data_IF_978415937568
#
_entry.id   IF_978415937568
#
_cell.length_a   1.000
_cell.length_b   1.000
_cell.length_c   1.000
_cell.angle_alpha   90.00
_cell.angle_beta   90.00
_cell.angle_gamma   90.00
#
_symmetry.space_group_name_H-M   'P 1'
#
loop_
_entity.id
_entity.type
_entity.pdbx_description
1 polymer ?
#
# COMPACT_ATOMS: atom_id res chain seq x y z
N UNK A 1 -2.67 32.79 1.82
CA UNK A 1 -2.55 34.00 2.58
C UNK A 1 -3.78 34.65 2.26
N UNK A 2 -4.05 35.65 3.57
CA UNK A 2 -5.47 37.10 3.16
C UNK A 2 -5.39 37.29 2.20
N UNK A 3 -3.99 37.89 1.88
CA UNK A 3 -3.69 38.78 0.31
C UNK A 3 -4.46 38.26 -1.08
N UNK A 4 -4.61 36.32 -1.12
CA UNK A 4 -4.79 35.71 -2.16
C UNK A 4 -6.67 35.94 -2.37
N UNK A 5 -7.19 36.18 -1.14
CA UNK A 5 -8.75 36.18 -1.17
C UNK A 5 -9.25 37.74 -1.89
N UNK A 6 -10.14 37.79 -2.24
CA UNK A 6 -10.93 38.85 -2.51
C UNK A 6 -11.47 39.59 -1.77
N UNK A 7 -11.64 40.72 -1.87
CA UNK A 7 -12.65 41.91 -1.18
C UNK A 7 -13.60 41.63 -0.60
N UNK A 8 -14.76 40.45 -1.23
CA UNK A 8 -15.96 39.85 -0.85
C UNK A 8 -15.98 38.33 -0.57
N UNK A 9 -15.61 38.01 0.69
CA UNK A 9 -15.45 36.85 0.87
C UNK A 9 -16.72 35.93 1.09
N UNK A 10 -17.37 34.79 0.73
CA UNK A 10 -18.53 34.21 1.57
C UNK A 10 -18.22 32.81 1.65
N UNK A 11 -18.63 32.94 3.57
CA UNK A 11 -17.98 31.85 3.95
C UNK A 11 -19.23 30.65 3.85
N UNK A 12 -19.16 29.29 3.75
CA UNK A 12 -20.24 28.31 3.42
C UNK A 12 -19.26 26.99 4.57
N UNK A 13 -20.76 26.24 4.70
CA UNK A 13 -20.83 24.94 5.22
C UNK A 13 -21.00 25.11 7.12
N UNK A 14 -21.13 23.96 7.21
CA UNK A 14 -21.90 23.82 8.83
C UNK A 14 -21.06 24.16 10.12
N UNK A 15 -19.72 24.38 9.37
CA UNK A 15 -18.69 24.82 11.00
C UNK A 15 -18.91 26.08 10.65
N UNK A 16 -19.04 27.10 10.00
CA UNK A 16 -20.00 28.52 9.98
C UNK A 16 -20.98 28.64 10.28
N UNK A 17 -21.64 27.68 10.66
CA UNK A 17 -22.87 28.18 11.89
C UNK A 17 -22.44 28.54 12.67
N UNK A 18 -21.73 28.29 13.36
CA UNK A 18 -21.25 28.78 15.14
C UNK A 18 -20.18 30.03 14.95
N UNK A 19 -20.86 31.13 15.45
CA UNK A 19 -20.06 32.30 15.30
C UNK A 19 -19.14 32.69 15.83
N UNK A 20 -18.70 32.11 17.09
CA UNK A 20 -16.98 31.90 17.26
C UNK A 20 -15.69 31.38 16.37
N UNK A 21 -16.38 30.61 15.51
CA UNK A 21 -15.72 30.23 14.33
C UNK A 21 -15.54 31.69 13.01
N UNK A 22 -16.70 31.98 13.00
CA UNK A 22 -17.37 33.04 11.92
C UNK A 22 -16.29 34.09 12.52
N UNK A 23 -16.60 34.60 13.53
CA UNK A 23 -15.91 35.46 14.09
C UNK A 23 -13.95 35.39 14.67
N UNK A 24 -13.10 34.77 14.76
CA UNK A 24 -12.09 34.37 14.53
C UNK A 24 -11.91 34.08 13.09
N UNK A 25 -12.60 33.90 12.16
CA UNK A 25 -12.22 33.63 11.12
C UNK A 25 -12.13 35.43 10.25
N UNK A 26 -12.95 35.60 10.64
CA UNK A 26 -13.08 37.70 10.11
C UNK A 26 -11.95 38.33 11.04
N UNK A 27 -11.73 38.41 12.17
CA UNK A 27 -10.24 38.80 12.55
C UNK A 27 -9.13 38.19 12.43
N UNK A 28 -8.96 36.79 11.68
CA UNK A 28 -7.41 36.48 11.36
C UNK A 28 -7.38 37.01 9.53
N UNK A 29 -9.06 37.29 9.23
CA UNK A 29 -8.56 37.66 7.38
C UNK A 29 -8.24 39.25 7.58
N UNK A 30 -8.99 39.74 8.69
CA UNK A 30 -9.08 41.53 9.03
C UNK A 30 -10.26 42.05 8.11
N UNK A 31 -11.12 41.06 7.52
CA UNK A 31 -12.24 41.39 6.79
C UNK A 31 -14.01 40.91 7.15
N UNK A 32 -14.76 41.77 6.89
CA UNK A 32 -16.15 40.81 7.21
C UNK A 32 -16.61 40.19 5.86
N UNK A 33 -16.78 38.73 6.13
CA UNK A 33 -17.44 37.92 5.41
C UNK A 33 -18.89 37.57 5.15
N UNK A 34 -19.32 37.54 4.18
CA UNK A 34 -20.88 37.05 4.17
C UNK A 34 -20.89 35.80 4.48
N UNK A 35 -21.76 34.99 5.20
CA UNK A 35 -22.26 34.08 5.94
C UNK A 35 -24.04 33.98 5.34
N UNK A 36 -24.07 33.69 4.48
CA UNK A 36 -25.65 33.41 3.52
C UNK A 36 -26.64 32.67 5.01
N UNK A 37 -27.85 32.57 5.23
CA UNK A 37 -28.71 32.17 6.19
C UNK A 37 -29.16 30.30 5.63
N UNK A 38 -28.08 29.99 4.18
CA UNK A 38 -28.10 28.55 4.17
C UNK A 38 -27.04 28.04 3.87
N UNK A 39 -25.96 28.67 4.75
CA UNK A 39 -24.47 28.35 4.50
C UNK A 39 -24.43 26.73 4.82
N UNK A 40 -24.97 26.00 5.50
CA UNK A 40 -24.80 24.41 5.20
C UNK A 40 -25.29 23.94 4.64
N UNK A 41 -26.24 24.93 3.35
CA UNK A 41 -27.01 24.03 2.30
C UNK A 41 -26.21 24.54 0.74
N UNK A 42 -24.98 25.33 0.97
CA UNK A 42 -24.58 25.79 -0.13
C UNK A 42 -23.89 25.18 -1.19
N UNK A 43 -23.22 23.98 -0.61
CA UNK A 43 -22.72 23.23 -1.39
C UNK A 43 -23.96 21.95 -2.14
N UNK A 44 -25.11 22.01 -1.83
CA UNK A 44 -26.36 21.36 -2.34
C UNK A 44 -27.04 22.47 -3.29
N UNK A 45 -26.78 23.43 -2.87
CA UNK A 45 -27.72 24.70 -3.64
C UNK A 45 -26.95 24.39 -5.57
N UNK A 46 -25.47 24.92 -5.03
CA UNK A 46 -24.23 24.64 -5.69
C UNK A 46 -24.47 23.99 -6.81
N UNK A 47 -24.50 22.30 -6.41
CA UNK A 47 -24.89 20.98 -7.44
C UNK A 47 -26.26 20.91 -7.65
N UNK A 48 -27.30 21.95 -7.29
CA UNK A 48 -28.88 22.53 -7.96
C UNK A 48 -28.14 22.82 -9.17
N UNK A 49 -27.50 24.17 -8.87
CA UNK A 49 -27.42 25.66 -10.34
C UNK A 49 -26.16 24.52 -11.44
N UNK A 50 -25.23 23.38 -11.00
CA UNK A 50 -24.59 23.15 -11.75
C UNK A 50 -25.57 21.66 -12.69
N UNK A 51 -26.19 21.25 -12.07
CA UNK A 51 -27.16 20.21 -12.39
C UNK A 51 -28.64 20.93 -13.60
N UNK A 52 -28.68 21.90 -13.11
CA UNK A 52 -29.15 23.02 -13.94
C UNK A 52 -28.34 23.15 -15.59
N UNK A 53 -27.23 23.68 -15.02
CA UNK A 53 -26.30 24.24 -16.17
C UNK A 53 -26.57 22.77 -16.89
N UNK A 54 -26.08 22.03 -16.19
CA UNK A 54 -25.94 20.57 -17.33
C UNK A 54 -26.37 19.90 -18.17
N UNK A 55 -27.79 20.15 -18.05
CA UNK A 55 -29.23 19.75 -18.08
C UNK A 55 -29.82 20.57 -19.13
N UNK A 56 -29.16 21.53 -19.87
CA UNK A 56 -29.87 22.50 -20.74
C UNK A 56 -29.60 21.62 -22.07
N UNK A 57 -30.75 21.30 -22.79
CA UNK A 57 -30.82 20.33 -23.63
C UNK A 57 -31.23 19.26 -23.94
N UNK A 58 -30.92 18.48 -22.15
CA UNK A 58 -31.90 17.31 -22.08
C UNK A 58 -33.28 17.21 -21.83
N UNK A 59 -34.05 16.17 -22.44
CA UNK A 59 -35.07 16.72 -22.37
C UNK A 59 -36.20 16.35 -21.14
N UNK A 60 -36.76 15.11 -20.84
CA UNK A 60 -37.32 14.58 -19.61
C UNK A 60 -36.81 14.49 -18.47
N UNK A 61 -36.76 14.64 -17.46
CA UNK A 61 -36.00 14.32 -15.99
C UNK A 61 -36.57 12.56 -16.04
N UNK A 62 -35.23 11.90 -15.46
CA UNK A 62 -35.34 10.66 -15.13
C UNK A 62 -35.72 10.60 -13.50
N UNK A 63 -35.84 11.16 -13.23
CA UNK A 63 -36.53 10.99 -11.60
C UNK A 63 -37.71 10.53 -11.62
N UNK A 64 -38.02 9.73 -10.59
CA UNK A 64 -39.51 8.93 -10.42
C UNK A 64 -40.29 9.76 -10.02
N UNK A 65 -41.89 9.70 -10.62
CA UNK A 65 -42.97 10.53 -10.77
C UNK A 65 -43.58 9.43 -9.23
N UNK A 66 -44.66 10.17 -9.17
CA UNK A 66 -45.28 9.79 -7.21
C UNK A 66 -45.69 8.32 -7.44
N UNK A 67 -46.38 8.13 -8.79
CA UNK A 67 -46.23 6.16 -8.95
C UNK A 67 -45.62 5.59 -8.83
N UNK A 68 -44.13 6.19 -9.03
CA UNK A 68 -43.09 5.43 -9.67
C UNK A 68 -42.79 5.46 -7.66
N UNK A 69 -43.00 6.21 -7.13
CA UNK A 69 -42.73 6.31 -5.41
C UNK A 69 -43.32 5.83 -4.56
N UNK A 70 -44.63 5.46 -4.75
CA UNK A 70 -45.75 4.84 -4.20
C UNK A 70 -45.01 3.09 -4.62
N UNK A 71 -44.87 3.05 -5.63
CA UNK A 71 -44.22 1.38 -6.05
C UNK A 71 -42.90 0.66 -5.50
N UNK A 72 -42.64 1.92 -5.02
CA UNK A 72 -40.80 1.72 -4.94
C UNK A 72 -40.82 0.82 -3.85
N UNK A 73 -39.75 -0.04 -3.78
CA UNK A 73 -39.84 -1.61 -2.79
C UNK A 73 -38.45 -1.41 -3.01
N UNK A 74 -37.74 -1.26 -1.54
CA UNK A 74 -36.18 -1.47 -0.72
C UNK A 74 -35.92 -2.58 -0.26
N UNK A 75 -35.43 -3.99 -0.81
CA UNK A 75 -35.16 -4.67 -0.17
C UNK A 75 -33.56 -4.76 0.19
N UNK A 76 -33.20 -5.40 1.46
CA UNK A 76 -31.95 -5.25 2.08
C UNK A 76 -31.33 -6.57 2.26
N UNK A 77 -30.60 -7.51 1.66
CA UNK A 77 -29.63 -8.93 2.26
C UNK A 77 -28.59 -8.84 2.29
N UNK A 78 -28.05 -9.18 3.59
CA UNK A 78 -26.62 -9.30 3.91
C UNK A 78 -26.48 -10.62 3.36
N UNK A 79 -24.90 -11.00 2.60
CA UNK A 79 -24.13 -11.94 2.21
C UNK A 79 -22.55 -11.91 2.36
N UNK A 80 -22.33 -13.29 2.63
CA UNK A 80 -20.62 -12.97 1.94
C UNK A 80 -20.32 -13.39 0.68
N UNK A 81 -19.04 -12.51 0.10
CA UNK A 81 -19.01 -12.95 -1.47
C UNK A 81 -18.37 -14.10 -1.49
N UNK A 82 -17.64 -14.71 -0.80
CA UNK A 82 -16.90 -16.41 -1.17
C UNK A 82 -16.16 -15.98 -2.56
N UNK A 83 -16.26 -15.14 -3.04
CA UNK A 83 -15.62 -15.31 -4.59
C UNK A 83 -13.53 -14.89 -4.41
N UNK A 84 -13.30 -14.77 -3.40
CA UNK A 84 -11.77 -15.17 -2.90
C UNK A 84 -11.69 -14.94 -1.23
N UNK A 85 -10.26 -15.01 -1.05
CA UNK A 85 -10.05 -15.22 0.22
C UNK A 85 -10.89 -14.22 1.64
N UNK A 86 -10.89 -12.66 0.69
CA UNK A 86 -11.31 -11.53 1.02
C UNK A 86 -12.75 -11.85 1.99
N UNK A 87 -13.74 -12.68 1.59
CA UNK A 87 -15.12 -13.00 1.78
C UNK A 87 -15.88 -11.74 2.29
N UNK A 88 -15.99 -10.85 1.52
CA UNK A 88 -16.19 -9.61 2.01
C UNK A 88 -17.80 -9.37 2.57
N UNK A 89 -18.15 -9.28 3.52
CA UNK A 89 -19.56 -9.11 4.19
C UNK A 89 -20.43 -8.39 2.91
N UNK A 90 -21.25 -8.62 1.85
CA UNK A 90 -22.04 -7.51 1.11
C UNK A 90 -23.10 -7.35 1.50
N UNK A 91 -23.40 -6.02 1.21
CA UNK A 91 -24.93 -5.61 1.63
C UNK A 91 -25.64 -5.57 0.23
N UNK A 92 -26.58 -6.08 -0.12
CA UNK A 92 -27.46 -6.76 -1.71
C UNK A 92 -28.87 -5.37 -1.49
N UNK A 93 -28.70 -4.39 -1.87
CA UNK A 93 -30.25 -3.77 -2.23
C UNK A 93 -30.61 -3.77 -3.69
N UNK A 94 -31.72 -4.54 -3.45
CA UNK A 94 -32.89 -4.55 -4.35
C UNK A 94 -33.96 -3.82 -4.26
N UNK A 95 -34.15 -3.26 -5.49
CA UNK A 95 -34.98 -1.98 -5.49
C UNK A 95 -36.04 -1.98 -6.86
N UNK A 96 -36.69 -3.65 -6.77
CA UNK A 96 -37.33 -4.28 -7.72
C UNK A 96 -36.81 -4.14 -9.26
N UNK A 97 -37.85 -4.83 -9.88
CA UNK A 97 -37.77 -5.21 -11.64
C UNK A 97 -36.00 -5.35 -11.95
N UNK A 98 -35.58 -5.88 -11.15
CA UNK A 98 -34.21 -6.89 -11.16
C UNK A 98 -33.21 -5.77 -11.07
N UNK A 99 -33.08 -4.20 -10.24
CA UNK A 99 -32.15 -3.70 -10.06
C UNK A 99 -31.90 -3.74 -9.11
N UNK A 100 -30.47 -4.23 -8.93
CA UNK A 100 -29.48 -4.46 -7.33
C UNK A 100 -28.70 -2.66 -7.53
N UNK A 101 -28.04 -2.70 -6.18
CA UNK A 101 -26.87 -1.97 -5.90
C UNK A 101 -26.75 -2.99 -4.86
N UNK A 102 -24.87 -3.05 -4.87
CA UNK A 102 -23.89 -4.05 -3.78
C UNK A 102 -23.43 -3.04 -3.49
N UNK A 103 -22.95 -2.81 -1.90
CA UNK A 103 -21.90 -2.73 -1.27
C UNK A 103 -21.31 -3.38 -0.09
N UNK A 104 -20.35 -3.09 0.21
CA UNK A 104 -18.93 -3.63 0.62
C UNK A 104 -18.03 -4.62 0.19
N UNK A 105 -18.52 -4.42 -1.13
CA UNK A 105 -17.10 -5.09 -2.04
C UNK A 105 -15.95 -4.44 -2.42
N UNK A 106 -15.00 -5.57 -1.76
CA UNK A 106 -14.05 -4.38 -1.90
C UNK A 106 -12.87 -4.89 -3.64
N UNK A 107 -13.73 -5.16 -4.37
CA UNK A 107 -13.91 -5.38 -6.03
C UNK A 107 -15.59 -5.23 -6.45
N UNK A 108 -15.10 -5.29 -8.08
CA UNK A 108 -16.29 -5.26 -8.87
C UNK A 108 -16.79 -7.26 -8.92
N UNK A 109 -16.36 -7.75 -8.91
CA UNK A 109 -16.62 -9.39 -9.11
C UNK A 109 -17.98 -9.91 -8.76
N UNK A 110 -18.23 -9.35 -7.13
CA UNK A 110 -19.86 -9.47 -7.03
C UNK A 110 -20.85 -9.25 -7.74
N UNK A 111 -20.30 -7.62 -8.64
CA UNK A 111 -20.88 -7.13 -9.51
C UNK A 111 -21.21 -7.40 -11.11
N UNK A 112 -19.64 -7.88 -11.12
CA UNK A 112 -19.71 -8.05 -12.86
C UNK A 112 -19.49 -9.61 -13.04
N UNK A 113 -19.24 -10.29 -11.97
CA UNK A 113 -19.21 -11.66 -11.88
C UNK A 113 -17.93 -12.65 -12.89
N UNK A 114 -16.99 -11.29 -13.51
CA UNK A 114 -15.65 -10.87 -14.11
C UNK A 114 -14.40 -10.58 -13.18
N UNK A 115 -13.81 -11.63 -13.52
CA UNK A 115 -12.63 -11.49 -12.66
C UNK A 115 -11.86 -10.22 -13.31
N UNK A 116 -11.10 -8.87 -12.94
CA UNK A 116 -10.57 -8.30 -13.55
C UNK A 116 -9.48 -8.66 -14.05
N UNK A 117 -8.86 -8.12 -15.39
CA UNK A 117 -7.99 -8.57 -16.07
C UNK A 117 -7.03 -8.30 -15.61
N UNK A 118 -5.89 -8.91 -14.47
CA UNK A 118 -5.05 -8.56 -13.59
C UNK A 118 -3.42 -9.15 -14.77
N UNK A 119 -3.44 -8.80 -15.52
CA UNK A 119 -2.40 -9.05 -16.18
C UNK A 119 -1.46 -7.58 -16.35
N UNK A 120 -1.87 -6.83 -15.67
CA UNK A 120 -0.99 -5.14 -15.64
C UNK A 120 -1.38 -4.87 -14.70
N UNK A 121 -1.23 -5.73 -13.58
CA UNK A 121 -0.82 -5.42 -12.23
C UNK A 121 0.31 -6.03 -11.24
N UNK A 122 1.13 -4.95 -10.97
CA UNK A 122 2.68 -5.50 -10.48
C UNK A 122 2.55 -6.18 -9.40
N UNK A 123 0.94 -5.35 -8.20
CA UNK A 123 1.10 -6.08 -7.05
C UNK A 123 0.37 -7.54 -7.10
N UNK A 124 -0.33 -7.75 -8.12
CA UNK A 124 -0.82 -9.33 -7.47
C UNK A 124 0.41 -9.91 -8.26
N UNK A 125 1.15 -9.59 -9.52
CA UNK A 125 2.44 -10.14 -10.11
C UNK A 125 3.30 -10.33 -9.03
N UNK A 126 3.71 -9.60 -8.34
CA UNK A 126 4.47 -9.67 -7.29
C UNK A 126 4.39 -11.11 -5.84
N UNK A 127 3.17 -11.04 -5.92
CA UNK A 127 2.71 -11.71 -4.93
C UNK A 127 2.84 -13.11 -5.54
N UNK A 128 2.02 -13.44 -6.48
CA UNK A 128 2.39 -14.62 -7.38
C UNK A 128 3.70 -15.20 -7.51
N UNK A 129 4.96 -14.14 -7.48
CA UNK A 129 6.16 -14.40 -7.93
C UNK A 129 6.64 -14.80 -6.69
N UNK A 130 6.33 -14.00 -5.77
CA UNK A 130 6.60 -14.79 -4.07
C UNK A 130 5.92 -16.16 -3.75
N UNK A 131 4.55 -16.40 -4.23
CA UNK A 131 3.95 -17.69 -4.22
C UNK A 131 4.86 -18.52 -4.81
N UNK A 132 5.55 -18.75 -5.95
CA UNK A 132 6.54 -19.40 -6.60
C UNK A 132 7.57 -20.19 -5.64
N UNK A 133 7.76 -19.61 -4.70
CA UNK A 133 9.05 -20.04 -3.63
C UNK A 133 7.95 -21.33 -3.05
N UNK A 134 8.29 -21.96 -3.10
CA UNK A 134 7.72 -23.35 -2.70
C UNK A 134 8.91 -24.33 -1.68
N UNK A 135 8.41 -24.54 -0.39
CA UNK A 135 9.04 -25.50 0.55
C UNK A 135 9.63 -26.27 -0.40
N UNK A 136 10.84 -26.59 0.46
CA UNK A 136 11.82 -27.93 -0.25
C UNK A 136 12.40 -28.54 1.27
N UNK A 137 11.95 -29.82 1.26
CA UNK A 137 12.03 -30.52 2.28
C UNK A 137 13.74 -30.72 2.64
N UNK A 138 14.11 -30.47 3.65
CA UNK A 138 15.52 -29.71 4.45
C UNK A 138 16.08 -30.76 5.81
N UNK A 139 16.98 -31.31 5.91
CA UNK A 139 17.62 -32.34 7.26
C UNK A 139 18.13 -31.27 8.40
N UNK A 140 17.61 -30.33 8.26
CA UNK A 140 17.89 -29.03 8.82
C UNK A 140 16.74 -28.85 10.05
N UNK A 141 15.96 -29.29 9.54
CA UNK A 141 14.08 -29.00 10.16
C UNK A 141 13.44 -27.50 9.31
N UNK A 142 12.29 -27.17 9.88
CA UNK A 142 11.36 -25.93 9.69
C UNK A 142 11.48 -24.86 10.13
N UNK A 143 11.77 -24.20 9.24
CA UNK A 143 12.60 -22.63 9.08
C UNK A 143 11.36 -22.13 8.73
N UNK A 144 10.45 -21.52 9.82
CA UNK A 144 9.30 -20.21 9.27
C UNK A 144 10.03 -18.76 9.26
N UNK A 145 9.53 -17.30 7.93
CA UNK A 145 9.87 -16.45 8.04
C UNK A 145 8.52 -15.67 8.04
N UNK A 146 8.31 -14.75 8.38
CA UNK A 146 7.04 -13.69 8.92
C UNK A 146 6.99 -13.08 7.44
N UNK A 147 5.95 -13.41 6.65
CA UNK A 147 5.61 -12.58 5.33
C UNK A 147 5.46 -10.98 5.84
N UNK A 148 5.88 -9.87 6.71
CA UNK A 148 6.08 -8.50 7.04
C UNK A 148 7.12 -7.76 6.91
N UNK A 149 6.32 -6.56 6.44
CA UNK A 149 7.81 -5.67 6.40
C UNK A 149 8.68 -6.07 5.28
N UNK A 150 9.73 -5.76 5.45
CA UNK A 150 10.64 -5.87 4.08
C UNK A 150 11.16 -7.37 3.67
N UNK A 151 10.45 -7.82 4.78
CA UNK A 151 10.49 -9.51 4.00
C UNK A 151 9.64 -9.56 2.55
N UNK A 152 8.93 -9.01 2.42
CA UNK A 152 7.92 -9.21 1.08
C UNK A 152 9.29 -8.51 -0.07
N UNK A 153 9.93 -8.20 0.24
CA UNK A 153 10.80 -7.66 -0.79
C UNK A 153 12.76 -8.70 -0.83
N UNK A 154 12.34 -9.25 0.82
CA UNK A 154 14.03 -9.90 0.88
C UNK A 154 13.42 -11.39 1.18
N UNK A 155 12.18 -11.78 1.22
CA UNK A 155 12.02 -13.33 0.83
C UNK A 155 12.91 -14.25 0.11
N UNK A 156 12.86 -13.64 -1.38
CA UNK A 156 13.90 -14.76 -1.88
C UNK A 156 15.50 -14.89 -1.85
N UNK A 157 15.63 -14.08 -1.29
CA UNK A 157 17.46 -13.74 -0.62
C UNK A 157 17.34 -15.10 0.48
N UNK A 158 16.33 -14.59 1.42
CA UNK A 158 16.46 -15.60 2.57
C UNK A 158 16.19 -17.42 2.39
N UNK A 159 14.81 -17.06 1.37
CA UNK A 159 14.81 -18.62 1.19
C UNK A 159 15.47 -18.89 0.79
N UNK A 160 16.31 -18.49 -0.58
CA UNK A 160 17.60 -19.54 -1.44
C UNK A 160 18.24 -19.28 -0.13
N UNK A 161 19.26 -18.32 0.72
CA UNK A 161 19.97 -18.69 1.82
C UNK A 161 19.61 -20.06 2.80
N UNK A 162 18.29 -20.37 3.04
CA UNK A 162 18.13 -21.37 4.45
C UNK A 162 18.12 -22.22 3.36
N UNK A 163 17.27 -22.47 1.98
CA UNK A 163 17.08 -23.52 1.41
C UNK A 163 18.82 -24.71 1.06
N UNK A 164 19.33 -23.78 0.71
CA UNK A 164 21.04 -24.79 0.66
C UNK A 164 21.69 -24.53 1.69
N UNK A 165 21.14 -23.95 2.81
CA UNK A 165 21.47 -24.43 4.13
C UNK A 165 20.80 -25.89 4.59
N UNK A 166 20.04 -26.21 3.51
CA UNK A 166 18.98 -27.47 4.04
C UNK A 166 17.79 -27.33 5.21
N UNK A 167 17.63 -26.11 5.29
CA UNK A 167 16.13 -26.33 5.61
C UNK A 167 14.69 -26.37 5.12
N UNK A 168 13.94 -26.65 5.32
CA UNK A 168 12.57 -26.41 5.10
C UNK A 168 12.17 -25.25 5.16
N UNK A 169 12.04 -24.06 4.12
CA UNK A 169 11.81 -22.79 4.46
C UNK A 169 10.41 -22.31 3.60
N UNK A 170 9.20 -21.65 4.53
CA UNK A 170 8.19 -21.55 4.34
C UNK A 170 7.92 -19.97 4.97
N UNK A 171 7.23 -19.33 4.62
CA UNK A 171 6.94 -18.53 4.81
C UNK A 171 5.13 -18.45 5.77
N UNK A 172 4.66 -17.44 6.00
CA UNK A 172 3.42 -17.46 7.24
C UNK A 172 2.77 -16.61 5.98
N UNK A 173 1.17 -17.19 6.06
CA UNK A 173 0.29 -16.91 5.21
C UNK A 173 0.04 -15.08 5.21
N UNK A 174 -0.42 -15.16 3.73
CA UNK A 174 -0.58 -13.05 3.65
C UNK A 174 -1.60 -12.66 4.86
N UNK A 175 -1.23 -11.65 4.73
CA UNK A 175 -2.64 -10.79 6.15
C UNK A 175 -3.86 -10.80 5.89
N UNK A 176 -4.58 -11.15 6.79
CA UNK A 176 -5.72 -11.08 7.08
C UNK A 176 -6.18 -10.71 8.31
N UNK A 177 -7.58 -10.18 8.22
CA UNK A 177 -8.22 -9.00 9.74
C UNK A 177 -8.33 -10.50 11.10
N UNK A 178 -8.22 -11.65 10.52
CA UNK A 178 -8.23 -13.05 11.50
C UNK A 178 -6.36 -13.07 12.01
N UNK A 179 -5.94 -13.40 11.35
CA UNK A 179 -4.30 -12.77 11.31
C UNK A 179 -3.91 -11.71 12.42
N UNK A 180 -4.62 -10.73 12.23
CA UNK A 180 -4.18 -9.38 13.05
C UNK A 180 -4.79 -9.46 14.35
N UNK A 181 -6.12 -9.99 14.74
CA UNK A 181 -6.30 -10.14 15.75
C UNK A 181 -5.64 -11.37 16.59
N UNK A 182 -5.16 -12.44 16.25
CA UNK A 182 -4.50 -13.47 16.28
C UNK A 182 -3.12 -12.79 17.45
N UNK A 183 -2.80 -11.84 16.63
CA UNK A 183 -1.23 -11.17 17.20
C UNK A 183 -1.67 -10.02 18.17
N UNK A 184 -2.97 -9.13 18.19
CA UNK A 184 -3.32 -7.82 18.79
C UNK A 184 -3.24 -7.82 19.83
N UNK A 185 -3.26 -8.71 20.64
CA UNK A 185 -2.87 -8.60 22.29
C UNK A 185 -1.50 -8.48 22.75
N UNK A 186 -0.58 -8.89 22.22
CA UNK A 186 0.91 -8.57 22.16
C UNK A 186 1.53 -6.97 21.88
N UNK A 187 0.79 -6.32 21.12
CA UNK A 187 1.21 -5.44 20.13
C UNK A 187 1.51 -4.33 21.92
N UNK A 188 2.52 -3.89 21.42
CA UNK A 188 2.79 -2.64 23.11
C UNK A 188 2.86 -1.36 22.76
N UNK A 189 2.01 -0.76 21.56
CA UNK A 189 1.86 0.06 21.26
C UNK A 189 0.60 0.30 19.94
N UNK A 190 -0.02 1.60 20.30
CA UNK A 190 -1.47 1.83 19.11
C UNK A 190 -0.58 2.68 17.69
N UNK A 191 0.22 3.60 18.56
CA UNK A 191 1.29 4.27 17.62
C UNK A 191 1.33 3.97 16.48
N UNK A 192 2.11 2.38 16.78
CA UNK A 192 3.06 2.32 15.40
C UNK A 192 2.42 1.78 14.43
N UNK A 193 2.92 1.65 13.32
CA UNK A 193 2.14 1.89 11.92
C UNK A 193 1.74 0.28 11.70
N UNK A 194 -0.30 0.49 10.87
CA UNK A 194 -0.37 -0.35 11.27
C UNK A 194 0.46 -2.00 10.13
N UNK A 195 1.64 -2.18 9.63
CA UNK A 195 2.31 -3.09 8.71
C UNK A 195 3.07 -3.71 9.92
N UNK A 196 3.37 -3.15 10.79
CA UNK A 196 3.85 -3.45 11.95
C UNK A 196 3.51 -4.29 13.00
N UNK A 197 2.13 -3.81 13.16
CA UNK A 197 1.13 -4.48 14.21
C UNK A 197 0.60 -6.19 13.46
N UNK A 198 0.50 -5.87 11.88
CA UNK A 198 0.63 -7.34 11.57
C UNK A 198 1.77 -8.58 11.86
N UNK A 199 3.16 -7.84 12.10
CA UNK A 199 4.30 -9.04 12.35
C UNK A 199 3.62 -9.83 13.38
N UNK A 200 2.98 -9.63 14.72
CA UNK A 200 2.87 -10.33 15.72
C UNK A 200 1.85 -11.19 15.70
N UNK A 201 1.14 -11.41 14.65
CA UNK A 201 0.09 -11.93 13.91
C UNK A 201 0.68 -12.80 13.00
N UNK A 202 1.66 -12.88 12.32
CA UNK A 202 2.65 -13.66 11.37
C UNK A 202 3.05 -14.49 12.32
N UNK A 203 3.80 -14.11 13.34
CA UNK A 203 4.51 -14.65 14.21
C UNK A 203 3.80 -16.07 15.09
N UNK A 204 2.70 -15.48 15.45
CA UNK A 204 1.45 -16.37 16.11
C UNK A 204 1.60 -17.46 15.29
N UNK A 205 1.11 -17.16 13.94
CA UNK A 205 0.61 -18.03 12.94
C UNK A 205 1.78 -19.11 12.60
N UNK A 206 2.65 -18.42 12.59
CA UNK A 206 3.80 -19.93 12.48
C UNK A 206 4.53 -20.68 13.51
N UNK A 207 4.20 -20.10 14.21
CA UNK A 207 4.45 -20.97 16.21
C UNK A 207 3.01 -22.22 15.80
N UNK A 208 2.07 -21.60 15.54
CA UNK A 208 0.64 -22.14 15.15
C UNK A 208 0.97 -23.25 13.95
N UNK A 209 1.34 -22.88 13.18
CA UNK A 209 2.09 -23.97 11.94
C UNK A 209 2.78 -24.68 12.02
N UNK A 210 3.34 -24.60 13.11
CA UNK A 210 4.68 -25.89 13.73
C UNK A 210 6.05 -25.70 13.06
N UNK A 211 6.67 -24.32 13.12
CA UNK A 211 7.80 -23.94 12.72
C UNK A 211 8.68 -24.09 13.71
N UNK A 212 9.26 -24.82 13.93
CA UNK A 212 10.85 -25.29 15.00
C UNK A 212 11.39 -24.08 14.97
N UNK A 213 12.09 -23.37 14.14
CA UNK A 213 12.72 -22.05 13.78
C UNK A 213 11.97 -21.06 13.37
N UNK A 214 11.65 -19.59 13.98
CA UNK A 214 11.47 -18.58 12.83
C UNK A 214 12.49 -17.93 12.72
N UNK A 215 12.82 -17.63 11.74
CA UNK A 215 14.12 -16.20 11.63
C UNK A 215 13.22 -14.84 11.06
N UNK A 216 13.97 -13.82 11.46
CA UNK A 216 13.14 -12.49 11.57
C UNK A 216 14.59 -11.64 12.26
N UNK A 217 14.91 -11.15 11.31
CA UNK A 217 16.59 -10.83 11.22
C UNK A 217 16.68 -8.81 11.47
N UNK A 218 17.20 -8.30 12.32
CA UNK A 218 17.47 -7.17 12.38
C UNK A 218 18.80 -6.69 10.91
N UNK A 219 17.73 -5.14 10.53
CA UNK A 219 18.42 -5.38 9.10
C UNK A 219 18.35 -3.71 9.39
N UNK A 220 19.45 -2.55 10.04
CA UNK A 220 19.74 -1.32 9.38
C UNK A 220 19.77 -0.75 8.38
N UNK A 221 20.45 -1.19 7.74
CA UNK A 221 20.66 -1.32 6.30
C UNK A 221 19.91 -2.25 5.10
N UNK A 222 19.72 -1.60 4.38
CA UNK A 222 18.91 -2.74 2.99
C UNK A 222 19.90 -2.29 2.12
N UNK A 223 19.94 -2.73 0.56
CA UNK A 223 20.74 -2.58 -0.68
C UNK A 223 21.11 -1.22 -1.12
N UNK A 224 22.04 -0.96 -1.49
CA UNK A 224 22.21 0.30 -1.66
C UNK A 224 21.89 0.34 -3.51
N UNK A 225 21.33 1.27 -3.81
CA UNK A 225 20.65 1.26 -4.76
C UNK A 225 20.55 2.99 -5.69
N UNK A 226 21.83 3.51 -4.62
CA UNK A 226 22.50 4.64 -5.33
C UNK A 226 21.52 6.20 -5.84
N UNK A 227 19.78 5.50 -4.77
CA UNK A 227 19.20 6.74 -5.12
C UNK A 227 19.09 7.64 -4.58
N UNK A 228 19.76 7.66 -2.83
CA UNK A 228 19.81 8.28 -1.76
C UNK A 228 21.33 8.32 -1.11
N UNK A 229 21.32 9.55 -0.43
CA UNK A 229 22.43 9.95 1.01
C UNK A 229 22.50 8.92 1.48
N UNK A 230 22.06 7.86 1.63
CA UNK A 230 22.07 6.52 2.45
C UNK A 230 20.75 6.23 2.07
N UNK A 231 21.31 4.36 2.61
CA UNK A 231 20.29 3.35 2.48
C UNK A 231 19.65 2.20 3.58
N UNK A 232 19.15 3.20 4.57
CA UNK A 232 18.82 2.85 6.08
C UNK A 232 17.43 2.30 5.79
N UNK A 233 16.91 1.23 6.70
CA UNK A 233 15.80 0.77 6.88
C UNK A 233 14.79 1.95 8.19
N UNK A 234 13.75 2.13 7.75
CA UNK A 234 13.41 3.13 8.67
C UNK A 234 13.56 2.10 10.60
N UNK A 235 13.24 2.75 11.60
CA UNK A 235 13.53 2.07 12.87
C UNK A 235 12.46 0.93 13.19
N UNK A 236 11.04 1.02 13.05
CA UNK A 236 10.52 -0.09 12.60
C UNK A 236 10.85 -1.15 11.83
N UNK A 237 11.55 -1.07 10.54
CA UNK A 237 11.44 -2.46 9.34
C UNK A 237 13.00 -2.31 10.12
N UNK A 238 13.32 -1.68 10.52
CA UNK A 238 15.06 -2.27 11.41
C UNK A 238 14.96 -3.43 12.36
N UNK A 239 14.56 -2.83 13.37
CA UNK A 239 14.58 -3.47 14.95
C UNK A 239 13.23 -4.14 15.06
N UNK A 240 12.46 -4.00 14.60
CA UNK A 240 10.60 -4.57 14.91
C UNK A 240 11.10 -6.06 15.36
N UNK A 241 12.14 -7.17 15.19
CA UNK A 241 12.56 -8.17 16.03
C UNK A 241 12.33 -8.38 17.06
N UNK A 242 13.25 -7.35 17.73
CA UNK A 242 13.71 -7.08 19.39
C UNK A 242 12.46 -6.68 19.55
N UNK A 243 11.31 -5.60 19.25
CA UNK A 243 9.91 -5.63 20.07
C UNK A 243 8.87 -7.16 20.17
N UNK A 244 9.16 -8.06 18.90
CA UNK A 244 8.65 -9.51 19.21
C UNK A 244 9.16 -10.37 20.77
N UNK A 245 10.45 -10.22 20.77
CA UNK A 245 11.21 -10.81 21.44
C UNK A 245 10.94 -10.74 22.58
N UNK A 246 10.31 -9.25 22.90
CA UNK A 246 10.15 -8.69 24.17
C UNK A 246 8.80 -8.66 24.60
N UNK A 247 7.70 -9.03 23.57
CA UNK A 247 6.34 -8.53 24.40
C UNK A 247 5.49 -9.49 23.86
N UNK A 248 6.21 -10.76 22.97
CA UNK A 248 5.14 -12.25 22.61
C UNK A 248 5.51 -13.19 23.85
N UNK A 249 4.83 -14.00 24.38
CA UNK A 249 5.28 -14.86 25.74
C UNK A 249 5.60 -15.91 24.82
N UNK A 250 5.12 -16.10 23.55
CA UNK A 250 4.57 -17.61 22.83
C UNK A 250 6.20 -17.78 22.10
N UNK A 251 6.69 -16.85 21.84
CA UNK A 251 8.16 -17.01 20.88
C UNK A 251 9.51 -18.21 22.02
N UNK A 252 9.12 -18.08 23.11
CA UNK A 252 9.53 -19.28 23.51
C UNK A 252 9.50 -20.37 23.45
N UNK A 253 8.59 -20.71 22.46
CA UNK A 253 7.65 -22.06 22.44
C UNK A 253 9.23 -22.23 21.19
N UNK A 254 9.48 -21.51 20.17
CA UNK A 254 9.96 -21.83 18.86
C UNK A 254 11.61 -20.89 19.28
N UNK A 255 12.59 -21.47 18.29
CA UNK A 255 14.07 -21.08 18.21
C UNK A 255 13.58 -19.64 17.36
N UNK A 256 14.02 -18.85 18.18
CA UNK A 256 13.94 -17.42 17.52
C UNK A 256 15.18 -16.65 17.43
N UNK A 257 15.49 -16.47 15.84
CA UNK A 257 16.53 -16.13 15.52
C UNK A 257 16.29 -15.02 14.45
N UNK A 258 16.87 -13.65 15.91
CA UNK A 258 16.71 -12.39 15.25
C UNK A 258 17.98 -11.70 15.04
N UNK A 259 19.03 -12.25 14.40
CA UNK A 259 20.49 -11.29 14.39
C UNK A 259 20.54 -10.44 13.95
N UNK A 260 21.48 -9.38 13.94
CA UNK A 260 21.98 -8.39 13.45
C UNK A 260 22.58 -9.01 11.74
N UNK A 261 22.16 -8.43 10.80
CA UNK A 261 22.73 -8.48 9.14
C UNK A 261 22.87 -7.65 8.40
N UNK A 262 24.26 -7.65 8.19
CA UNK A 262 24.07 -6.45 6.61
C UNK A 262 24.62 -7.01 5.78
N UNK A 263 23.14 -7.49 4.73
CA UNK A 263 23.40 -7.65 3.74
C UNK A 263 23.67 -7.07 2.37
N UNK A 264 23.89 -5.02 2.95
CA UNK A 264 24.48 -4.24 2.12
C UNK A 264 25.69 -4.57 1.45
N UNK A 265 26.45 -5.75 2.68
CA UNK A 265 27.99 -5.78 2.50
C UNK A 265 28.45 -6.73 1.87
N UNK A 266 27.80 -7.53 0.28
CA UNK A 266 28.14 -8.80 -0.19
C UNK A 266 29.11 -9.55 0.40
N UNK A 267 30.37 -8.86 0.26
CA UNK A 267 31.86 -9.59 0.45
C UNK A 267 32.19 -10.01 2.35
N UNK A 268 31.39 -9.50 2.92
CA UNK A 268 31.68 -9.44 4.78
C UNK A 268 30.34 -10.21 5.22
N UNK A 269 29.42 -10.35 4.58
CA UNK A 269 28.00 -11.08 5.04
C UNK A 269 28.04 -11.99 5.15
N UNK A 270 29.04 -13.43 4.44
CA UNK A 270 29.48 -14.36 4.64
C UNK A 270 30.02 -15.25 5.76
N UNK A 271 30.79 -14.48 6.04
CA UNK A 271 31.49 -14.28 7.34
C UNK A 271 30.57 -13.67 8.48
N UNK A 272 29.99 -12.76 8.56
CA UNK A 272 29.38 -12.53 9.61
C UNK A 272 27.80 -13.09 10.02
N UNK A 273 27.03 -13.73 8.77
CA UNK A 273 26.56 -14.79 8.72
C UNK A 273 26.84 -15.84 9.45
N UNK A 274 27.80 -16.59 9.42
CA UNK A 274 28.36 -17.57 9.94
C UNK A 274 28.54 -17.91 11.52
N UNK A 275 29.56 -16.28 12.01
CA UNK A 275 29.70 -16.24 13.03
C UNK A 275 28.47 -15.99 14.15
N UNK A 276 27.17 -15.80 13.98
CA UNK A 276 25.71 -15.58 13.98
C UNK A 276 25.26 -16.53 13.74
N UNK A 277 24.94 -17.87 12.92
CA UNK A 277 24.37 -18.58 13.12
C UNK A 277 24.91 -20.12 13.55
N UNK A 278 26.01 -20.04 13.68
CA UNK A 278 26.82 -21.38 13.79
C UNK A 278 26.62 -21.22 15.64
N UNK A 279 26.22 -20.05 16.64
CA UNK A 279 25.45 -20.28 17.47
C UNK A 279 24.05 -21.48 17.74
N UNK A 280 23.39 -20.65 17.11
CA UNK A 280 22.06 -21.39 16.64
C UNK A 280 22.21 -22.89 15.79
N UNK A 281 23.10 -23.03 14.96
CA UNK A 281 23.31 -24.47 14.16
C UNK A 281 24.63 -24.48 14.24
N UNK A 282 25.47 -25.60 15.15
CA UNK A 282 26.95 -25.61 15.18
C UNK A 282 27.45 -26.49 14.03
N UNK A 283 26.60 -27.13 13.63
CA UNK A 283 27.03 -27.91 12.51
C UNK A 283 27.31 -27.29 11.15
N UNK A 284 26.87 -25.58 11.06
CA UNK A 284 27.34 -25.20 10.45
C UNK A 284 28.92 -25.12 9.41
N UNK A 285 28.65 -25.07 8.34
CA UNK A 285 30.29 -24.66 7.78
C UNK A 285 30.74 -23.50 7.36
N UNK A 286 31.46 -22.65 7.24
CA UNK A 286 31.75 -21.46 6.82
C UNK A 286 31.35 -21.61 5.21
N UNK A 287 31.88 -22.99 4.52
CA UNK A 287 32.16 -22.95 3.59
C UNK A 287 30.45 -22.91 2.85
N UNK A 288 29.48 -23.97 3.64
CA UNK A 288 28.13 -24.03 3.22
C UNK A 288 27.57 -21.93 3.33
N UNK A 289 27.74 -21.47 4.04
CA UNK A 289 27.80 -20.28 4.37
C UNK A 289 27.57 -19.38 3.79
N UNK A 290 28.90 -19.34 2.67
CA UNK A 290 29.52 -18.74 1.43
C UNK A 290 28.90 -18.84 0.04
N UNK A 291 28.48 -20.56 0.11
CA UNK A 291 27.98 -20.62 -1.08
C UNK A 291 26.42 -20.62 -1.07
N UNK A 292 25.89 -20.67 0.33
CA UNK A 292 24.44 -20.25 0.62
C UNK A 292 23.88 -18.50 0.23
N UNK A 293 25.19 -17.63 0.59
CA UNK A 293 25.06 -16.40 0.54
C UNK A 293 25.16 -16.02 -1.60
N UNK A 294 26.09 -16.46 -2.03
CA UNK A 294 26.12 -16.17 -3.20
C UNK A 294 25.11 -16.60 -4.19
N UNK A 295 24.31 -17.56 -3.68
CA UNK A 295 23.45 -17.98 -4.41
C UNK A 295 21.96 -17.74 -3.77
N UNK A 296 21.83 -16.77 -2.69
CA UNK A 296 21.01 -15.86 -2.17
C UNK A 296 21.02 -14.45 -3.07
N UNK A 297 22.34 -13.62 -2.96
CA UNK A 297 22.18 -12.56 -3.89
C UNK A 297 22.43 -12.69 -5.01
N UNK A 298 22.59 -13.86 -6.18
CA UNK A 298 21.91 -14.24 -7.17
C UNK A 298 20.70 -14.28 -7.47
N UNK A 299 20.05 -15.01 -6.35
CA UNK A 299 18.35 -15.13 -6.26
C UNK A 299 17.72 -13.99 -6.06
N UNK A 300 18.15 -13.05 -5.17
CA UNK A 300 17.63 -11.77 -5.11
C UNK A 300 17.58 -10.93 -6.23
N UNK A 301 19.08 -10.72 -7.40
CA UNK A 301 19.29 -9.96 -7.98
C UNK A 301 17.84 -11.01 -9.02
N UNK A 302 18.10 -12.27 -9.47
CA UNK A 302 16.97 -12.64 -10.39
C UNK A 302 15.69 -12.00 -9.93
N UNK A 303 14.84 -12.29 -9.02
CA UNK A 303 13.85 -11.45 -8.57
C UNK A 303 13.77 -10.07 -8.97
N UNK A 304 14.45 -9.26 -8.69
CA UNK A 304 14.85 -8.10 -8.95
C UNK A 304 14.45 -7.50 -10.49
N UNK A 305 15.31 -8.47 -11.25
CA UNK A 305 15.17 -8.69 -13.21
C UNK A 305 13.72 -8.79 -13.34
N UNK A 306 13.01 -9.81 -12.84
CA UNK A 306 12.11 -10.37 -13.00
C UNK A 306 10.63 -9.66 -12.75
N UNK A 307 10.78 -8.63 -11.76
CA UNK A 307 10.38 -7.35 -11.41
C UNK A 307 9.77 -6.44 -12.54
N UNK A 308 11.20 -6.07 -12.73
CA UNK A 308 11.59 -5.10 -13.73
C UNK A 308 11.23 -5.27 -15.18
N UNK A 309 11.17 -7.04 -15.10
CA UNK A 309 11.41 -7.09 -16.81
C UNK A 309 9.54 -7.05 -16.96
N UNK A 310 8.91 -7.48 -15.96
CA UNK A 310 7.13 -7.49 -16.13
C UNK A 310 7.35 -6.50 -16.20
N UNK A 311 7.43 -5.49 -14.99
CA UNK A 311 7.02 -3.73 -14.92
C UNK A 311 6.95 -3.62 -16.88
N UNK A 312 8.22 -3.44 -17.11
CA UNK A 312 8.25 -2.97 -18.48
C UNK A 312 7.70 -3.44 -19.46
N UNK A 313 7.33 -5.13 -19.41
CA UNK A 313 6.35 -5.88 -20.94
C UNK A 313 4.72 -4.89 -20.35
N UNK A 314 4.46 -4.93 -18.54
CA UNK A 314 3.20 -4.06 -18.60
C UNK A 314 3.00 -2.51 -18.94
N UNK A 315 4.61 -1.86 -18.85
CA UNK A 315 4.22 -0.28 -19.45
C UNK A 315 4.10 -0.45 -20.68
N UNK A 316 5.01 -1.34 -21.72
CA UNK A 316 4.91 -1.25 -23.22
C UNK A 316 3.41 -1.71 -23.89
N UNK A 317 2.54 -2.82 -22.97
CA UNK A 317 1.62 -3.16 -23.45
C UNK A 317 0.34 -1.87 -22.99
N UNK A 318 0.61 -1.23 -21.70
CA UNK A 318 -0.40 0.03 -21.69
C UNK A 318 0.00 1.13 -22.58
N UNK A 319 1.09 0.98 -23.05
CA UNK A 319 1.12 2.41 -24.18
C UNK A 319 0.50 1.94 -25.89
N UNK A 320 0.65 0.64 -25.79
CA UNK A 320 0.34 0.06 -27.19
C UNK A 320 -0.92 0.27 -26.90
N UNK A 321 -2.12 -0.15 -25.71
CA UNK A 321 -3.44 -0.53 -25.69
C UNK A 321 -3.83 1.53 -24.97
N UNK A 322 -2.86 2.14 -25.45
CA UNK A 322 -3.42 3.72 -25.25
C UNK A 322 -3.97 3.67 -23.66
N UNK A 323 -3.22 3.01 -22.81
CA UNK A 323 -3.60 3.10 -20.91
C UNK A 323 -3.21 3.99 -20.61
N UNK A 324 -3.96 4.96 -19.34
CA UNK A 324 -3.42 5.48 -18.62
C UNK A 324 -2.37 3.98 -17.94
N UNK A 325 -1.21 4.40 -16.98
CA UNK A 325 -0.09 3.85 -16.18
C UNK A 325 -0.12 5.20 -14.93
N UNK A 326 -0.80 4.02 -13.27
CA UNK A 326 -0.61 4.32 -12.82
C UNK A 326 0.44 3.78 -11.85
N UNK A 327 1.44 4.53 -10.99
CA UNK A 327 2.30 4.25 -10.25
C UNK A 327 2.00 4.11 -8.99
N UNK A 328 1.51 3.06 -8.77
CA UNK A 328 1.03 3.03 -7.26
C UNK A 328 2.30 2.43 -6.60
N UNK A 329 2.66 3.76 -5.95
CA UNK A 329 3.87 4.13 -4.67
C UNK A 329 3.60 3.53 -3.88
N UNK A 330 4.67 2.88 -2.85
CA UNK A 330 4.65 2.29 -1.53
C UNK A 330 5.43 2.30 -1.09
N UNK A 331 5.63 0.91 -0.73
CA UNK A 331 7.06 0.28 0.21
C UNK A 331 6.32 -1.27 -0.29
N UNK A 332 7.57 -2.30 -0.39
CA UNK A 332 7.28 -3.39 -0.54
C UNK A 332 6.21 -4.40 0.32
N UNK A 333 5.65 -4.32 1.37
CA UNK A 333 4.94 -4.79 1.89
C UNK A 333 3.54 -4.26 1.74
N UNK A 334 3.34 -3.29 0.94
CA UNK A 334 2.00 -2.40 0.40
C UNK A 334 1.57 -3.56 -0.65
N UNK A 335 2.43 -4.38 -0.58
CA UNK A 335 1.48 -5.30 -1.65
C UNK A 335 0.14 -6.37 -0.82
N UNK A 336 0.55 -6.22 0.16
CA UNK A 336 -0.16 -7.32 1.04
C UNK A 336 -1.92 -6.83 1.05
N UNK A 337 -2.51 -8.09 0.68
CA UNK A 337 -4.17 -7.97 0.85
C UNK A 337 -4.85 -7.09 1.92
N UNK A 338 -4.24 -7.31 2.96
CA UNK A 338 -4.72 -6.67 4.19
C UNK A 338 -4.15 -5.09 4.34
N UNK A 339 -2.90 -5.09 4.04
CA UNK A 339 -2.42 -3.41 4.27
C UNK A 339 -3.11 -2.82 2.85
N UNK A 340 -2.87 -3.13 2.08
CA UNK A 340 -3.60 -2.05 0.75
C UNK A 340 -4.79 -2.11 0.01
N UNK A 341 -5.89 -3.21 1.47
CA UNK A 341 -7.55 -3.45 1.38
C UNK A 341 -7.70 -3.97 -0.18
N UNK A 342 -7.34 -4.05 -0.78
CA UNK A 342 -7.26 -4.49 -2.12
C UNK A 342 -7.52 -3.20 -3.00
N UNK A 343 -6.64 -2.26 -2.72
CA UNK A 343 -6.77 -0.80 -3.77
C UNK A 343 -6.06 -1.21 -4.88
N UNK A 344 -5.27 -1.84 -5.11
CA UNK A 344 -4.39 -2.52 -6.50
C UNK A 344 -5.81 -2.79 -7.47
N UNK A 345 -6.75 -3.75 -7.00
CA UNK A 345 -7.66 -4.68 -7.88
C UNK A 345 -8.62 -3.03 -7.98
N UNK A 346 -9.23 -2.32 -7.21
CA UNK A 346 -9.87 -0.96 -7.62
C UNK A 346 -9.64 -0.27 -8.24
N UNK A 347 -8.24 0.12 -8.37
CA UNK A 347 -7.78 0.74 -9.27
C UNK A 347 -7.82 0.21 -10.81
N UNK A 348 -6.91 -1.07 -10.99
CA UNK A 348 -7.05 -1.79 -11.99
C UNK A 348 -8.96 -2.29 -12.69
N UNK A 349 -10.00 -1.83 -12.21
CA UNK A 349 -11.51 -1.95 -12.30
C UNK A 349 -11.34 -0.36 -13.30
N UNK A 350 -10.37 0.46 -13.61
CA UNK A 350 -10.76 1.86 -14.03
C UNK A 350 -10.30 2.01 -15.39
N UNK A 351 -9.38 0.34 -16.10
CA UNK A 351 -8.88 0.59 -17.09
C UNK A 351 -7.33 0.57 -17.13
N UNK A 352 -6.81 1.07 -16.32
CA UNK A 352 -5.55 1.45 -15.97
C UNK A 352 -4.40 0.69 -15.62
N UNK A 353 -3.53 0.36 -16.14
CA UNK A 353 -2.24 -0.71 -15.92
C UNK A 353 -1.44 0.17 -14.31
N UNK A 354 -1.08 -0.82 -13.84
CA UNK A 354 -0.65 -0.60 -12.62
C UNK A 354 0.73 -1.29 -12.28
N UNK A 355 2.09 -0.37 -12.25
CA UNK A 355 3.31 -0.59 -12.26
C UNK A 355 3.43 -0.22 -10.65
N UNK A 356 4.97 -0.75 -9.91
CA UNK A 356 5.34 -0.25 -8.48
C UNK A 356 6.41 0.71 -8.83
N UNK A 357 6.74 1.12 -7.22
CA UNK A 357 8.00 2.70 -7.57
C UNK A 357 9.16 1.33 -8.00
N UNK A 358 9.65 0.40 -7.59
CA UNK A 358 10.86 -0.45 -7.76
C UNK A 358 11.07 -0.84 -9.29
N UNK A 359 9.69 -0.60 -10.03
CA UNK A 359 9.90 -0.60 -11.28
C UNK A 359 10.44 0.67 -12.32
N UNK A 360 10.26 1.70 -11.31
CA UNK A 360 10.59 3.24 -12.38
C UNK A 360 11.68 3.77 -11.24
N UNK A 361 12.11 3.42 -10.15
CA UNK A 361 12.90 4.07 -9.32
C UNK A 361 14.59 4.06 -10.30
N UNK A 362 14.91 2.70 -10.52
CA UNK A 362 16.07 2.56 -11.31
C UNK A 362 16.64 3.17 -12.47
N UNK A 363 15.48 3.60 -13.22
CA UNK A 363 15.22 4.73 -14.38
C UNK A 363 15.92 6.33 -14.08
N UNK A 364 16.10 6.22 -13.03
CA UNK A 364 16.07 7.90 -12.18
C UNK A 364 17.58 7.98 -11.47
N UNK A 365 18.45 8.25 -11.76
CA UNK A 365 20.09 8.83 -10.93
C UNK A 365 19.49 9.80 -9.85
N UNK A 366 20.80 9.64 -8.79
CA UNK A 366 20.65 10.16 -8.02
C UNK A 366 20.41 11.74 -7.83
N UNK A 367 19.46 12.33 -7.44
CA UNK A 367 19.56 13.94 -7.36
C UNK A 367 19.06 14.07 -5.96
N UNK A 368 19.39 15.98 -5.60
CA UNK A 368 19.13 16.18 -4.31
C UNK A 368 17.57 16.94 -4.39
N UNK A 369 17.21 16.23 -3.23
CA UNK A 369 15.92 16.84 -2.55
C UNK A 369 16.23 17.62 -1.47
N UNK A 370 14.66 18.27 -0.78
CA UNK A 370 14.95 19.39 0.27
C UNK A 370 14.88 18.82 1.40
N UNK A 371 14.95 17.10 1.48
CA UNK A 371 15.44 16.52 3.17
C UNK A 371 16.13 15.59 2.43
N UNK A 372 16.79 15.43 3.84
CA UNK A 372 17.70 14.70 3.18
C UNK A 372 16.99 12.95 3.32
N UNK A 373 17.92 12.67 2.23
CA UNK A 373 17.56 11.23 1.37
C UNK A 373 18.20 10.06 1.59
N UNK A 374 17.48 9.67 3.31
CA UNK A 374 18.22 8.38 3.91
C UNK A 374 17.56 7.38 3.46
N UNK A 375 16.43 6.91 3.53
CA UNK A 375 15.77 5.85 3.86
C UNK A 375 15.57 5.47 2.16
N UNK A 376 15.78 3.95 2.40
CA UNK A 376 15.95 3.17 1.06
C UNK A 376 14.39 3.67 0.28
N UNK A 377 13.44 3.21 0.94
CA UNK A 377 12.26 2.81 -0.04
C UNK A 377 11.57 4.24 -0.21
N UNK A 378 11.93 5.13 0.63
CA UNK A 378 11.28 6.78 0.23
C UNK A 378 12.03 7.60 -0.73
N UNK A 379 13.44 7.03 -0.66
CA UNK A 379 13.86 7.47 -2.40
C UNK A 379 13.49 6.70 -3.73
N UNK A 380 13.27 5.55 -3.59
CA UNK A 380 12.41 5.16 -4.82
C UNK A 380 11.32 6.02 -5.08
N UNK A 381 10.63 6.46 -3.63
CA UNK A 381 9.70 7.02 -4.06
C UNK A 381 9.56 8.53 -4.60
N UNK A 382 10.78 9.14 -4.03
CA UNK A 382 10.97 10.51 -5.12
C UNK A 382 11.56 10.75 -6.38
N UNK A 383 12.55 9.26 -6.57
CA UNK A 383 13.32 8.65 -8.03
C UNK A 383 11.46 8.44 -8.75
N UNK A 384 10.56 7.81 -8.35
CA UNK A 384 9.47 6.95 -9.07
C UNK A 384 8.55 8.74 -9.46
N UNK A 385 8.36 9.60 -8.50
CA UNK A 385 7.76 10.83 -8.60
C UNK A 385 8.74 11.76 -9.68
N UNK A 386 9.84 11.69 -9.50
CA UNK A 386 11.12 12.23 -11.09
C UNK A 386 10.69 11.85 -11.79
N UNK A 387 10.26 10.57 -12.08
CA UNK A 387 10.60 9.90 -13.10
C UNK A 387 9.15 10.33 -14.14
N UNK A 388 7.89 10.17 -13.71
CA UNK A 388 6.31 10.43 -13.36
C UNK A 388 6.56 12.45 -14.11
N UNK A 389 7.37 12.97 -13.72
CA UNK A 389 6.86 14.05 -14.17
C UNK A 389 7.80 14.18 -15.70
N UNK A 390 7.92 13.64 -16.09
CA UNK A 390 8.96 13.23 -17.67
C UNK A 390 7.92 12.52 -18.38
N UNK A 391 6.63 11.77 -17.96
CA UNK A 391 5.56 11.22 -18.95
C UNK A 391 4.20 11.81 -18.43
N UNK A 392 3.42 12.27 -19.64
CA UNK A 392 2.10 12.27 -20.03
C UNK A 392 1.00 11.33 -19.98
N UNK A 393 1.64 10.17 -20.12
CA UNK A 393 0.74 9.04 -19.82
C UNK A 393 0.70 8.44 -18.54
N UNK A 394 1.80 8.84 -17.66
CA UNK A 394 1.80 7.79 -16.36
C UNK A 394 1.45 9.04 -15.27
N UNK A 395 1.19 8.27 -13.91
CA UNK A 395 0.22 9.21 -12.88
C UNK A 395 1.08 8.39 -11.76
N UNK A 396 1.46 9.65 -10.46
CA UNK A 396 1.36 8.81 -9.06
C UNK A 396 0.36 8.71 -8.26
N UNK A 397 0.36 7.76 -7.89
CA UNK A 397 -0.74 7.42 -7.13
C UNK A 397 0.07 7.19 -5.41
N UNK A 398 0.20 7.88 -4.46
CA UNK A 398 1.14 7.62 -3.13
C UNK A 398 0.38 6.68 -2.22
N UNK A 399 -0.11 5.40 -1.91
CA UNK A 399 -0.19 4.42 -0.92
C UNK A 399 0.74 5.21 0.67
N UNK A 400 -0.25 5.87 1.65
CA UNK A 400 0.27 6.62 2.43
C UNK A 400 -0.24 5.96 3.89
N UNK A 401 0.63 5.47 5.13
CA UNK A 401 0.18 5.06 6.13
C UNK A 401 0.13 6.09 7.47
N UNK A 402 -1.23 6.94 8.13
CA UNK A 402 -1.53 7.64 8.98
C UNK A 402 -0.33 7.53 10.29
N UNK A 403 0.11 6.28 10.70
CA UNK A 403 0.89 5.81 11.61
C UNK A 403 2.40 5.74 11.44
N UNK A 404 2.79 6.36 10.11
CA UNK A 404 3.92 6.61 9.73
C UNK A 404 4.74 8.04 9.88
N UNK A 405 5.09 8.32 11.23
CA UNK A 405 6.37 9.66 11.07
C UNK A 405 7.27 9.98 9.91
N UNK A 406 7.74 8.84 9.05
CA UNK A 406 8.54 9.44 7.78
C UNK A 406 7.80 9.59 6.42
N UNK A 407 6.22 9.35 6.50
CA UNK A 407 5.83 9.69 5.24
C UNK A 407 5.48 11.23 5.53
N UNK A 408 4.85 11.52 6.52
CA UNK A 408 4.58 12.73 6.85
C UNK A 408 6.00 13.75 6.25
N UNK A 409 6.84 13.42 6.21
CA UNK A 409 8.07 14.08 5.19
C UNK A 409 8.09 13.59 3.72
N UNK A 410 7.75 12.01 3.70
CA UNK A 410 7.65 11.41 1.98
C UNK A 410 6.89 12.43 1.18
N UNK A 411 5.71 12.75 2.01
CA UNK A 411 4.36 13.19 0.75
C UNK A 411 4.52 14.36 0.56
N UNK A 412 5.03 15.50 1.21
CA UNK A 412 5.85 17.12 0.84
C UNK A 412 6.74 16.52 0.29
N UNK A 413 7.77 16.04 0.20
CA UNK A 413 9.03 16.08 -1.14
C UNK A 413 8.27 15.43 -2.42
N UNK A 414 7.62 14.47 -2.36
CA UNK A 414 6.77 13.17 -3.72
C UNK A 414 5.81 14.91 -4.13
N UNK A 415 4.89 15.42 -3.13
CA UNK A 415 3.90 16.67 -3.51
C UNK A 415 5.27 17.75 -4.50
N UNK A 416 5.52 18.04 -4.21
CA UNK A 416 6.44 19.70 -4.11
C UNK A 416 7.08 18.63 -5.50
N UNK A 417 7.85 17.81 -5.75
CA UNK A 417 8.45 17.20 -7.15
C UNK A 417 7.46 16.92 -8.31
N UNK A 418 6.49 16.76 -7.81
CA UNK A 418 5.32 16.35 -9.06
C UNK A 418 4.71 17.82 -9.20
N UNK A 419 4.27 18.63 -8.55
CA UNK A 419 3.83 19.87 -8.48
C UNK A 419 4.64 21.07 -9.38
N UNK A 420 5.58 20.95 -9.16
CA UNK A 420 7.03 21.67 -9.87
C UNK A 420 6.86 21.14 -10.90
N UNK A 421 6.20 20.47 -11.62
CA UNK A 421 6.41 20.03 -12.80
C UNK A 421 4.64 19.78 -13.43
N UNK A 422 3.62 20.55 -13.24
CA UNK A 422 2.68 20.67 -13.07
C UNK A 422 1.40 19.21 -12.89
N UNK A 423 2.23 18.12 -12.21
CA UNK A 423 1.53 16.93 -12.07
C UNK A 423 0.84 16.73 -10.80
N UNK A 424 -0.35 16.20 -11.27
CA UNK A 424 -1.11 16.31 -9.79
C UNK A 424 -0.94 14.88 -8.73
N UNK A 425 -0.63 15.73 -7.07
CA UNK A 425 -0.34 14.52 -6.42
C UNK A 425 -1.56 13.89 -6.01
N UNK A 426 -1.43 13.07 -6.14
CA UNK A 426 -2.71 11.83 -5.74
C UNK A 426 -1.68 11.13 -4.17
N UNK A 427 -2.86 11.46 -3.38
CA UNK A 427 -2.42 10.82 -1.88
C UNK A 427 -3.60 9.53 -1.45
N UNK A 428 -3.32 8.22 -1.31
CA UNK A 428 -4.23 7.43 -0.58
C UNK A 428 -4.05 7.18 0.91
N UNK A 429 -4.58 7.41 1.95
CA UNK A 429 -4.27 6.78 3.39
C UNK A 429 -4.71 5.21 3.41
N UNK A 430 -4.00 4.57 3.95
CA UNK A 430 -3.69 3.22 3.96
C UNK A 430 -3.64 3.01 5.60
N UNK A 431 -4.55 1.99 6.28
CA UNK A 431 -4.68 2.02 8.23
C UNK A 431 -5.39 0.87 7.99
N UNK A 432 -5.56 0.52 9.75
CA UNK A 432 -6.29 -0.86 9.93
C UNK A 432 -7.36 -0.52 9.32
N UNK A 433 -8.18 0.47 8.86
CA UNK A 433 -9.73 0.43 8.60
C UNK A 433 -9.69 1.44 7.43
N UNK A 434 -9.92 1.26 6.04
CA UNK A 434 -9.98 1.79 4.75
C UNK A 434 -11.34 2.17 4.28
N UNK A 435 -11.76 3.32 4.17
CA UNK A 435 -12.99 3.39 3.61
C UNK A 435 -12.81 3.49 1.18
N UNK A 436 -12.80 2.29 1.06
CA UNK A 436 -13.04 2.00 -0.36
C UNK A 436 -13.94 3.03 -0.99
N UNK A 437 -15.00 3.33 -0.83
CA UNK A 437 -15.71 4.53 -0.92
C UNK A 437 -14.63 5.60 -1.55
N UNK A 438 -13.99 6.38 -0.47
CA UNK A 438 -13.46 7.48 -0.54
C UNK A 438 -12.33 7.57 -1.13
N UNK A 439 -11.51 6.26 -1.14
CA UNK A 439 -10.51 5.45 -2.55
C UNK A 439 -11.29 6.15 -3.88
N UNK A 440 -11.89 4.96 -3.84
CA UNK A 440 -13.14 5.03 -5.57
C UNK A 440 -13.35 6.21 -5.87
N UNK A 441 -13.53 7.37 -5.41
CA UNK A 441 -13.96 8.72 -5.60
C UNK A 441 -12.48 9.38 -5.82
N UNK A 442 -11.59 9.42 -5.05
CA UNK A 442 -10.74 10.10 -5.21
C UNK A 442 -9.64 9.62 -6.57
N UNK A 443 -9.81 8.68 -7.01
CA UNK A 443 -9.15 7.78 -8.52
C UNK A 443 -10.04 8.13 -9.32
N UNK A 444 -11.10 8.63 -9.44
CA UNK A 444 -12.42 8.68 -10.72
C UNK A 444 -12.21 10.26 -10.64
N UNK A 445 -12.09 11.69 -9.65
CA UNK A 445 -11.27 12.52 -9.81
C UNK A 445 -10.22 12.89 -10.29
N UNK A 446 -9.15 12.30 -9.85
CA UNK A 446 -7.74 12.09 -10.49
C UNK A 446 -8.04 11.80 -12.31
N UNK A 447 -8.70 10.44 -12.66
CA UNK A 447 -8.96 10.15 -13.95
C UNK A 447 -9.78 11.51 -14.48
N UNK A 448 -10.89 12.20 -14.39
CA UNK A 448 -11.37 13.20 -14.62
C UNK A 448 -10.59 14.47 -15.13
N UNK A 449 -9.54 14.75 -14.16
CA UNK A 449 -9.14 15.58 -13.88
C UNK A 449 -7.66 15.51 -15.28
N UNK A 450 -7.17 13.93 -15.77
CA UNK A 450 -6.84 14.23 -16.55
C UNK A 450 -7.22 13.64 -18.28
N UNK A 451 -8.43 13.39 -18.06
CA UNK A 451 -9.41 13.65 -19.48
C UNK A 451 -9.72 15.30 -19.65
N UNK A 452 -9.29 16.58 -18.94
CA UNK A 452 -9.50 17.72 -19.32
C UNK A 452 -8.49 18.36 -19.66
N UNK A 453 -7.27 17.62 -19.73
CA UNK A 453 -6.00 18.24 -20.21
C UNK A 453 -5.29 17.58 -21.39
#
# INVERSE_FOLDING_TARGET
SPDELGKRDVVQGGTFLNDAVLRAFEQEMGVEVVRPNIAGLMGAYGAALYAKKKSKGVGKSTITDKKGLDEFVHEIKVANCGMCNNNCRLTINSFGKGRKFIAGNRCERPITKKAPANDMNMYAYKLNLIDSYKPVEGIRGKLGIPMALNMYELYPFWYRFFTELKFEVFHSPYSTRKLYQRGQQTIPSDTVCFPAKLVHGHIQTLIDMGAETIFYPCLSYNFDEHLGDNHYNCPVVAYYPEVIKNNMKDIRKVHFIKEYFGIHRPNDFPKKAYERLSFHFPDLTLNEVRNAAKLAYQEQENYRKKVIDKGNEIIAKAEKEGKKIFVLAGRPYHIDPEINHGIDRLISGFDVAIVSEDVISPRVEHFRTHVLNQWTYHARLYAAAKYVTTRKDMELVQLVSFGCGVDAITTDEVREILESKNKIYTQIKIDEITNLGAVKIRIRSLLAALEND
#
